data_IF_379900082537
#
_entry.id   IF_379900082537
#
_cell.length_a   1.000
_cell.length_b   1.000
_cell.length_c   1.000
_cell.angle_alpha   90.00
_cell.angle_beta   90.00
_cell.angle_gamma   90.00
#
_symmetry.space_group_name_H-M   'P 1'
#
loop_
_entity.id
_entity.type
_entity.pdbx_description
1 polymer ?
#
# COMPACT_ATOMS: atom_id res chain seq x y z
N UNK A 1 -35.28 -28.54 3.75
CA UNK A 1 -34.43 -26.92 2.84
C UNK A 1 -35.83 -25.96 1.97
N UNK A 2 -35.65 -24.72 3.08
CA UNK A 2 -36.51 -23.82 2.85
C UNK A 2 -35.71 -22.66 1.60
N UNK A 3 -37.18 -23.50 0.92
CA UNK A 3 -37.40 -22.42 -0.57
C UNK A 3 -36.06 -20.91 -0.87
N UNK A 4 -34.90 -21.10 -1.27
CA UNK A 4 -34.31 -19.46 -1.23
C UNK A 4 -35.07 -18.15 -1.99
N UNK A 5 -35.92 -17.45 -1.30
CA UNK A 5 -36.66 -15.99 -1.52
C UNK A 5 -35.91 -15.77 -2.94
N UNK A 6 -36.40 -15.69 -4.15
CA UNK A 6 -36.07 -15.61 -5.33
C UNK A 6 -35.71 -13.96 -4.95
N UNK A 7 -34.43 -13.45 -5.01
CA UNK A 7 -34.15 -11.98 -5.24
C UNK A 7 -34.76 -11.20 -6.60
N UNK A 8 -35.26 -10.66 -7.00
CA UNK A 8 -36.02 -9.59 -7.61
C UNK A 8 -34.41 -8.98 -8.52
N UNK A 9 -34.35 -10.13 -9.33
CA UNK A 9 -33.69 -9.97 -10.29
C UNK A 9 -33.69 -8.91 -11.81
N UNK A 10 -33.05 -7.86 -12.18
CA UNK A 10 -33.40 -6.93 -13.14
C UNK A 10 -33.45 -7.33 -14.29
N UNK A 11 -34.26 -8.52 -14.75
CA UNK A 11 -33.97 -9.61 -16.10
C UNK A 11 -32.29 -10.78 -15.68
N UNK A 12 -31.79 -11.22 -16.80
CA UNK A 12 -31.56 -12.17 -16.58
C UNK A 12 -29.93 -11.38 -18.06
N UNK A 13 -28.64 -12.05 -17.66
CA UNK A 13 -27.67 -11.46 -18.60
C UNK A 13 -27.84 -12.63 -19.92
N UNK A 14 -27.02 -12.63 -21.08
CA UNK A 14 -27.22 -13.32 -22.50
C UNK A 14 -26.38 -14.43 -21.97
N UNK A 15 -25.64 -14.52 -21.05
CA UNK A 15 -25.26 -15.77 -20.39
C UNK A 15 -26.03 -16.65 -19.64
N UNK A 16 -26.84 -16.01 -19.05
CA UNK A 16 -28.34 -16.72 -18.72
C UNK A 16 -28.36 -16.35 -16.85
N UNK A 17 -27.25 -15.50 -16.95
CA UNK A 17 -27.32 -14.88 -15.14
C UNK A 17 -27.89 -13.77 -14.63
N UNK A 18 -29.10 -14.01 -13.53
CA UNK A 18 -28.96 -12.90 -12.98
C UNK A 18 -28.97 -11.66 -13.10
N UNK A 19 -29.24 -10.64 -13.19
CA UNK A 19 -28.78 -9.45 -13.39
C UNK A 19 -29.16 -8.64 -11.47
N UNK A 20 -27.67 -7.74 -11.77
CA UNK A 20 -27.71 -7.37 -10.38
C UNK A 20 -28.54 -6.24 -10.15
N UNK A 21 -29.45 -5.65 -9.15
CA UNK A 21 -30.10 -4.83 -9.04
C UNK A 21 -28.91 -3.41 -8.92
N UNK A 22 -28.97 -2.50 -9.92
CA UNK A 22 -28.07 -1.28 -8.95
C UNK A 22 -28.54 -0.88 -7.96
N UNK A 23 -27.60 -0.30 -7.23
CA UNK A 23 -27.43 0.00 -5.89
C UNK A 23 -28.21 -0.73 -4.87
N UNK A 24 -28.68 -1.55 -4.78
CA UNK A 24 -29.19 -2.60 -3.84
C UNK A 24 -28.43 -2.92 -2.58
N UNK A 25 -27.56 -2.42 -2.69
CA UNK A 25 -26.75 -1.75 -1.28
C UNK A 25 -26.35 -1.01 -0.91
N UNK A 26 -26.89 0.14 -1.64
CA UNK A 26 -26.30 1.52 -1.40
C UNK A 26 -27.08 2.15 0.19
N UNK A 27 -26.47 1.74 0.96
CA UNK A 27 -26.84 2.46 2.24
C UNK A 27 -26.46 3.67 1.81
N UNK A 28 -27.39 4.89 2.16
CA UNK A 28 -26.73 6.53 2.19
C UNK A 28 -25.98 6.84 3.06
N UNK A 29 -24.68 7.49 3.41
CA UNK A 29 -23.56 7.78 4.22
C UNK A 29 -22.38 6.12 4.96
N UNK A 30 -22.69 5.47 3.72
CA UNK A 30 -21.41 4.30 4.58
C UNK A 30 -20.03 4.23 3.72
N UNK A 31 -20.09 5.16 2.90
CA UNK A 31 -19.36 5.71 1.86
C UNK A 31 -18.58 7.18 2.62
N UNK A 32 -17.53 7.18 3.60
CA UNK A 32 -17.23 8.08 4.06
C UNK A 32 -16.23 8.29 3.03
N UNK A 33 -16.13 9.36 2.06
CA UNK A 33 -15.25 9.72 1.45
C UNK A 33 -13.89 10.42 2.26
N UNK A 34 -12.88 9.80 2.35
CA UNK A 34 -11.86 9.46 3.23
C UNK A 34 -11.39 11.15 3.51
N UNK A 35 -12.31 11.75 3.83
CA UNK A 35 -11.85 13.36 4.27
C UNK A 35 -10.14 12.76 5.26
N UNK A 36 -9.05 13.18 5.44
CA UNK A 36 -7.82 12.52 5.82
C UNK A 36 -7.89 13.63 7.02
N UNK A 37 -8.91 12.69 8.22
CA UNK A 37 -8.77 13.02 9.31
C UNK A 37 -7.87 12.39 10.27
N UNK A 38 -6.76 12.40 10.54
CA UNK A 38 -5.63 12.51 12.05
C UNK A 38 -4.57 12.50 11.74
N UNK A 39 -4.15 12.49 10.15
CA UNK A 39 -2.42 12.39 10.30
C UNK A 39 -1.85 13.39 9.26
N UNK A 40 -0.64 13.75 9.38
CA UNK A 40 0.11 14.93 8.22
C UNK A 40 -0.41 14.73 6.90
N UNK A 41 -1.14 15.44 6.53
CA UNK A 41 -1.46 15.20 4.79
C UNK A 41 -0.02 15.32 4.12
N UNK A 42 -0.24 14.21 3.31
CA UNK A 42 1.73 13.82 2.76
C UNK A 42 1.13 13.74 1.24
N UNK A 43 1.47 14.90 0.52
CA UNK A 43 1.08 15.22 -1.16
C UNK A 43 1.65 13.69 -1.61
N UNK A 44 1.01 13.08 -2.83
CA UNK A 44 0.74 11.83 -3.53
C UNK A 44 1.06 11.99 -4.85
N UNK A 45 1.72 13.24 -5.15
CA UNK A 45 2.46 14.07 -6.64
C UNK A 45 3.68 13.49 -6.90
N UNK A 46 3.77 12.51 -7.94
CA UNK A 46 5.51 12.20 -8.27
C UNK A 46 6.34 13.20 -8.12
N UNK A 47 6.73 13.96 -8.28
CA UNK A 47 7.70 15.35 -7.97
C UNK A 47 8.18 15.29 -6.26
N UNK A 48 7.01 15.46 -5.27
CA UNK A 48 6.41 15.66 -4.06
C UNK A 48 6.97 14.29 -3.22
N UNK A 49 6.63 13.09 -3.87
CA UNK A 49 7.18 11.67 -3.45
C UNK A 49 9.01 11.25 -3.80
N UNK A 50 9.23 11.79 -5.00
CA UNK A 50 10.63 11.68 -5.32
C UNK A 50 11.41 12.57 -4.20
N UNK A 51 11.14 13.60 -3.96
CA UNK A 51 11.73 14.96 -2.93
C UNK A 51 12.35 14.29 -1.77
N UNK A 52 11.13 13.53 -1.32
CA UNK A 52 11.03 12.90 -0.02
C UNK A 52 11.89 11.86 0.25
N UNK A 53 11.77 10.70 -0.97
CA UNK A 53 12.44 9.62 -1.06
C UNK A 53 14.01 9.89 -1.07
N UNK A 54 14.27 10.79 -2.26
CA UNK A 54 15.67 11.21 -2.18
C UNK A 54 16.55 11.97 -0.50
N UNK A 55 15.85 12.63 -0.28
CA UNK A 55 15.86 13.09 1.46
C UNK A 55 16.03 12.37 2.05
N UNK A 56 15.16 11.25 2.41
CA UNK A 56 15.40 9.96 3.15
C UNK A 56 16.34 9.09 2.78
N UNK A 57 17.07 8.48 1.91
CA UNK A 57 18.04 8.19 1.21
C UNK A 57 19.37 9.09 1.90
N UNK A 58 19.70 10.01 2.20
CA UNK A 58 20.39 11.17 2.14
C UNK A 58 20.58 10.88 3.27
N UNK A 59 19.48 11.17 4.13
CA UNK A 59 19.58 11.09 5.94
C UNK A 59 20.52 9.48 6.48
N UNK A 60 19.40 8.54 5.40
CA UNK A 60 20.11 7.44 5.91
C UNK A 60 21.64 7.01 5.78
N UNK A 61 22.18 7.11 4.48
CA UNK A 61 23.34 7.32 4.15
C UNK A 61 24.08 8.23 5.45
N UNK A 62 23.74 9.13 5.57
CA UNK A 62 24.35 10.01 6.72
C UNK A 62 24.91 9.50 8.02
N UNK A 63 23.45 8.85 7.87
CA UNK A 63 23.36 8.34 9.75
C UNK A 63 24.01 6.75 9.27
N UNK A 64 24.47 6.09 8.66
CA UNK A 64 25.09 4.81 7.97
C UNK A 64 26.48 5.14 8.30
N UNK A 65 26.81 6.42 8.07
CA UNK A 65 28.30 7.18 7.70
C UNK A 65 29.09 7.37 9.28
N UNK A 66 27.73 8.25 9.78
CA UNK A 66 27.96 8.21 11.40
C UNK A 66 28.33 7.29 12.36
N UNK A 67 27.35 6.06 12.09
CA UNK A 67 27.65 4.81 13.11
C UNK A 67 28.76 4.11 11.93
N UNK A 68 29.11 3.90 10.75
CA UNK A 68 30.72 3.55 10.52
C UNK A 68 31.57 4.30 11.15
N UNK A 69 32.00 5.34 11.60
CA UNK A 69 32.35 5.59 12.30
C UNK A 69 33.06 5.05 13.59
N UNK A 70 31.75 4.49 14.43
CA UNK A 70 31.25 4.06 15.37
C UNK A 70 31.32 2.82 16.00
N UNK A 71 30.95 1.74 15.21
CA UNK A 71 31.10 0.34 15.22
C UNK A 71 32.36 0.14 14.53
N UNK A 72 33.47 -0.62 14.15
CA UNK A 72 34.60 -0.76 13.99
C UNK A 72 34.94 -1.43 12.67
N UNK A 73 35.54 -1.11 12.07
CA UNK A 73 36.11 -1.81 10.81
C UNK A 73 36.55 -3.04 11.18
N UNK A 74 35.78 -3.88 10.76
CA UNK A 74 36.06 -5.08 10.69
C UNK A 74 36.52 -5.81 9.61
N UNK A 75 37.87 -6.18 9.13
CA UNK A 75 38.75 -6.11 8.27
C UNK A 75 37.65 -7.62 7.88
N UNK A 76 37.64 -7.94 6.35
CA UNK A 76 37.50 -8.75 6.21
C UNK A 76 38.76 -10.12 6.03
N UNK A 77 38.85 -11.10 6.33
CA UNK A 77 39.78 -11.96 6.31
C UNK A 77 39.80 -12.41 4.88
N UNK A 78 40.42 -12.09 3.77
CA UNK A 78 40.69 -12.90 2.85
C UNK A 78 41.72 -14.09 3.16
N UNK A 79 41.01 -15.18 3.18
CA UNK A 79 41.53 -16.53 3.15
C UNK A 79 42.75 -16.76 2.16
N UNK A 80 43.71 -16.66 2.06
CA UNK A 80 44.99 -16.60 1.53
C UNK A 80 45.57 -17.83 2.60
N UNK A 81 45.01 -19.18 1.98
CA UNK A 81 45.73 -20.62 2.50
C UNK A 81 47.00 -20.42 1.49
N UNK A 82 48.19 -20.52 2.16
CA UNK A 82 49.42 -20.53 1.62
C UNK A 82 49.54 -21.84 0.78
N UNK A 83 50.33 -21.87 -0.28
CA UNK A 83 50.87 -23.73 -1.03
C UNK A 83 52.23 -22.87 -0.67
#
# INVERSE_FOLDING_TARGET
>A
AERARKPSAGGVTTSGLPKRVPKANLVPGTAQQNQHTGGPQVSRAPDAVRGRLTNLRRGIAQGRQATSGQTGSFPNPTHQQER
#
